data_IF_471505640164
#
_entry.id   IF_471505640164
#
_cell.length_a   1.000
_cell.length_b   1.000
_cell.length_c   1.000
_cell.angle_alpha   90.00
_cell.angle_beta   90.00
_cell.angle_gamma   90.00
#
_symmetry.space_group_name_H-M   'P 1'
#
loop_
_entity.id
_entity.type
_entity.pdbx_description
1 polymer ?
#
# COMPACT_ATOMS: atom_id res chain seq x y z
N UNK A 1 30.53 5.53 -0.35
CA UNK A 1 30.01 6.48 0.34
C UNK A 1 28.85 7.43 0.27
N UNK A 2 27.83 6.75 -0.09
CA UNK A 2 26.39 5.94 0.43
C UNK A 2 26.40 5.31 -0.99
N UNK A 3 25.71 3.76 -0.16
CA UNK A 3 24.73 2.50 -0.96
C UNK A 3 23.57 2.76 -1.56
N UNK A 4 22.96 3.67 -2.94
CA UNK A 4 22.14 3.42 -3.36
C UNK A 4 21.68 2.64 -4.01
N UNK A 5 22.01 1.24 -3.76
CA UNK A 5 21.17 0.16 -4.26
C UNK A 5 19.50 -0.03 -3.47
N UNK A 6 18.72 0.57 -3.82
CA UNK A 6 17.56 0.60 -3.94
C UNK A 6 16.72 -0.31 -3.69
N UNK A 7 16.86 -1.78 -3.30
CA UNK A 7 16.68 -3.02 -3.57
C UNK A 7 14.93 -2.81 -3.50
N UNK A 8 14.59 -2.58 -4.89
CA UNK A 8 13.74 -2.77 -5.32
C UNK A 8 13.33 -4.16 -5.30
N UNK A 9 12.04 -4.33 -4.49
CA UNK A 9 11.09 -5.32 -3.71
C UNK A 9 10.22 -5.76 -4.51
N UNK A 10 9.69 -6.63 -4.94
CA UNK A 10 8.77 -7.03 -5.47
C UNK A 10 6.99 -6.26 -4.57
N UNK A 11 7.13 -6.60 -3.49
CA UNK A 11 5.91 -5.71 -2.65
C UNK A 11 6.41 -4.41 -2.86
N UNK A 12 7.25 -3.45 -2.48
CA UNK A 12 7.22 -2.14 -3.07
C UNK A 12 6.68 -1.98 -4.55
N UNK A 13 7.05 -2.55 -5.56
CA UNK A 13 6.74 -1.94 -7.03
C UNK A 13 4.93 -2.66 -6.58
N UNK A 14 4.10 -3.42 -6.25
CA UNK A 14 3.02 -3.76 -5.91
C UNK A 14 2.28 -2.72 -5.04
N UNK A 15 3.13 -2.33 -4.43
CA UNK A 15 1.97 -1.24 -3.05
C UNK A 15 2.12 0.18 -4.45
N UNK A 16 3.32 0.62 -5.01
CA UNK A 16 3.81 1.96 -6.29
C UNK A 16 1.89 2.03 -7.15
N UNK A 17 2.52 0.65 -7.67
CA UNK A 17 1.26 0.52 -8.62
C UNK A 17 -0.24 0.66 -8.35
N UNK A 18 -0.61 -0.21 -7.21
CA UNK A 18 -2.13 0.29 -6.80
C UNK A 18 -2.38 1.77 -6.09
N UNK A 19 -1.29 1.46 -5.52
CA UNK A 19 -1.60 3.62 -4.57
C UNK A 19 -1.74 4.53 -5.79
N UNK A 20 -1.00 4.29 -7.17
CA UNK A 20 -1.12 5.27 -8.17
C UNK A 20 -2.20 5.27 -9.23
N UNK A 21 -2.84 3.70 -9.31
CA UNK A 21 -4.17 3.43 -9.77
C UNK A 21 -5.14 4.46 -8.79
N UNK A 22 -4.89 3.62 -7.40
CA UNK A 22 -5.75 4.37 -6.42
C UNK A 22 -6.14 5.96 -6.51
N UNK A 23 -4.86 6.61 -6.31
CA UNK A 23 -4.80 7.80 -6.74
C UNK A 23 -5.55 8.54 -8.01
N UNK A 24 -5.75 7.89 -8.96
CA UNK A 24 -5.71 8.58 -10.17
C UNK A 24 -7.66 8.33 -10.18
N UNK A 25 -7.87 7.18 -10.12
CA UNK A 25 -9.30 6.60 -10.13
C UNK A 25 -10.13 7.11 -8.98
N UNK A 26 -9.38 7.30 -7.65
CA UNK A 26 -10.22 7.83 -6.25
C UNK A 26 -9.39 8.70 -5.75
N UNK A 27 -9.61 9.94 -5.66
CA UNK A 27 -9.22 11.41 -5.57
C UNK A 27 -8.23 10.87 -4.13
N UNK A 28 -6.83 11.36 -4.57
CA UNK A 28 -5.77 11.46 -3.58
C UNK A 28 -6.17 11.59 -2.41
N UNK A 29 -5.11 11.18 -1.04
CA UNK A 29 -4.03 10.80 -1.38
C UNK A 29 -3.96 9.08 -0.78
N UNK A 30 -4.41 8.03 -1.29
CA UNK A 30 -4.57 6.53 -0.77
C UNK A 30 -2.82 6.16 0.09
N UNK A 31 -3.04 5.39 0.93
CA UNK A 31 -2.23 4.58 1.81
C UNK A 31 -2.15 3.16 1.30
N UNK A 32 -1.07 2.42 0.16
CA UNK A 32 -1.11 1.63 0.18
C UNK A 32 0.12 0.54 0.86
N UNK A 33 0.22 -0.68 1.78
CA UNK A 33 0.86 -1.84 2.43
C UNK A 33 0.81 -2.91 2.08
N UNK A 34 1.78 -3.34 1.42
CA UNK A 34 1.86 -4.83 0.88
C UNK A 34 3.07 -6.16 1.72
N UNK A 35 2.75 -6.48 2.00
CA UNK A 35 3.77 -7.36 2.94
C UNK A 35 3.32 -8.72 2.82
N UNK A 36 3.69 -10.14 3.72
CA UNK A 36 3.67 -11.60 4.09
C UNK A 36 2.80 -11.38 5.26
N UNK A 37 3.52 -10.69 6.49
CA UNK A 37 3.20 -10.66 7.66
C UNK A 37 3.25 -9.62 8.24
N UNK A 38 2.29 -8.60 8.74
CA UNK A 38 2.57 -7.40 9.35
C UNK A 38 0.80 -7.02 10.37
N UNK A 39 0.89 -6.18 11.34
CA UNK A 39 -0.25 -5.69 12.04
C UNK A 39 -0.37 -4.18 11.92
N UNK A 40 -1.35 -3.59 11.45
CA UNK A 40 -1.91 -2.38 11.32
C UNK A 40 -2.80 -1.76 12.12
N UNK A 41 -2.50 -0.50 13.09
CA UNK A 41 -3.43 -0.10 14.09
C UNK A 41 -3.64 1.53 13.35
N UNK A 42 -4.63 2.03 12.27
CA UNK A 42 -4.70 2.84 11.32
C UNK A 42 -5.88 3.82 11.51
N UNK A 43 -6.33 4.88 12.01
CA UNK A 43 -7.20 5.24 11.38
C UNK A 43 -7.67 6.01 9.96
N UNK A 44 -8.55 5.98 9.76
CA UNK A 44 -8.81 6.04 8.06
C UNK A 44 -10.24 6.46 7.77
N UNK A 45 -10.45 6.99 6.61
CA UNK A 45 -11.79 7.63 6.80
C UNK A 45 -13.12 6.83 6.27
N UNK A 46 -14.29 6.65 6.45
CA UNK A 46 -15.81 5.60 6.33
C UNK A 46 -15.49 5.40 5.06
N UNK A 47 -15.77 4.04 4.69
CA UNK A 47 -15.66 3.41 3.76
C UNK A 47 -14.41 3.53 2.54
N UNK A 48 -13.34 3.58 3.10
CA UNK A 48 -12.00 4.49 2.01
C UNK A 48 -11.02 3.05 2.70
N UNK A 49 -11.35 1.56 3.26
CA UNK A 49 -10.92 0.84 4.02
C UNK A 49 -11.03 -0.24 3.45
N UNK A 50 -9.72 -0.89 2.48
CA UNK A 50 -9.67 -2.19 2.20
C UNK A 50 -8.32 -2.97 2.70
N UNK A 51 -8.73 -4.24 3.04
CA UNK A 51 -7.48 -4.91 3.17
C UNK A 51 -7.95 -6.81 2.85
N UNK A 52 -7.07 -7.33 1.89
CA UNK A 52 -7.38 -8.22 1.52
C UNK A 52 -5.75 -9.31 1.54
N UNK A 53 -6.31 -10.48 0.96
CA UNK A 53 -5.10 -11.43 1.12
C UNK A 53 -5.63 -12.27 -1.02
N UNK A 54 -4.43 -11.69 -1.24
CA UNK A 54 -4.09 -12.20 -2.26
C UNK A 54 -2.34 -13.17 -2.32
N UNK A 55 -2.73 -14.79 -2.20
CA UNK A 55 -1.84 -15.60 -2.80
C UNK A 55 -0.95 -15.51 -1.42
N UNK A 56 0.49 -15.63 -1.71
CA UNK A 56 1.21 -15.12 -0.01
C UNK A 56 1.33 -13.35 0.69
N UNK A 57 0.38 -12.50 0.09
CA UNK A 57 0.49 -11.34 0.28
C UNK A 57 -0.33 -10.86 1.01
N UNK A 58 -0.64 -10.02 2.17
CA UNK A 58 -1.61 -8.97 2.31
C UNK A 58 -1.32 -7.93 2.04
N UNK A 59 -2.73 -7.38 1.31
CA UNK A 59 -2.27 -5.97 0.81
C UNK A 59 -3.59 -5.09 1.97
N UNK A 60 -3.23 -3.61 2.09
CA UNK A 60 -3.82 -2.79 3.20
C UNK A 60 -4.02 -2.10 2.18
N UNK A 61 -5.12 -0.87 1.69
CA UNK A 61 -5.00 0.15 0.89
C UNK A 61 -6.26 0.96 2.00
N UNK A 62 -5.78 2.39 2.09
CA UNK A 62 -6.26 3.05 3.27
C UNK A 62 -6.31 4.49 2.82
N UNK A 63 -7.39 5.49 3.14
CA UNK A 63 -7.56 6.90 3.02
C UNK A 63 -7.71 7.53 4.31
N UNK A 64 -6.18 8.80 4.77
CA UNK A 64 -6.69 8.99 5.99
C UNK A 64 -6.13 10.46 5.53
N UNK A 65 -7.08 11.65 5.84
CA UNK A 65 -7.04 12.83 5.58
C UNK A 65 -8.29 13.47 5.72
#
# INVERSE_FOLDING_TARGET
>A
MYSWCRKITLERDIACYIKKECDHHFKPTWHCIVGKNFGSFITHDEGSFIYLFINKFTILLFKSG
#
